data_IF_926220581821
#
_entry.id   IF_926220581821
#
_cell.length_a   1.000
_cell.length_b   1.000
_cell.length_c   1.000
_cell.angle_alpha   90.00
_cell.angle_beta   90.00
_cell.angle_gamma   90.00
#
_symmetry.space_group_name_H-M   'P 1'
#
loop_
_entity.id
_entity.type
_entity.pdbx_description
1 polymer ?
#
# COMPACT_ATOMS: atom_id res chain seq x y z
N UNK A 1 2.15 26.04 -17.96
CA UNK A 1 1.43 24.59 -18.37
C UNK A 1 1.04 24.83 -20.06
N UNK A 2 1.42 24.33 -21.15
CA UNK A 2 1.12 24.71 -22.84
C UNK A 2 -0.25 24.46 -23.17
N UNK A 3 -0.62 24.90 -23.58
CA UNK A 3 -1.98 24.74 -23.86
C UNK A 3 -2.74 23.35 -24.43
N UNK A 4 -2.21 22.71 -24.94
CA UNK A 4 -2.17 21.17 -25.42
C UNK A 4 -2.58 20.79 -23.96
N UNK A 5 -1.79 21.03 -22.56
CA UNK A 5 -1.69 19.93 -21.32
C UNK A 5 -2.71 20.58 -20.52
N UNK A 6 -3.43 21.86 -20.62
CA UNK A 6 -4.33 22.16 -20.76
C UNK A 6 -5.85 21.30 -20.93
N UNK A 7 -5.81 20.92 -22.28
CA UNK A 7 -6.83 20.32 -22.80
C UNK A 7 -6.69 18.77 -22.39
N UNK A 8 -5.83 18.39 -21.92
CA UNK A 8 -5.79 16.87 -21.39
C UNK A 8 -5.76 16.77 -19.87
N UNK A 9 -6.50 18.48 -19.08
CA UNK A 9 -6.68 18.39 -17.87
C UNK A 9 -8.23 17.34 -17.12
N UNK A 10 -9.05 17.48 -17.98
CA UNK A 10 -10.75 17.12 -17.66
C UNK A 10 -10.19 15.35 -17.91
N UNK A 11 -9.53 14.89 -18.44
CA UNK A 11 -9.22 13.27 -18.56
C UNK A 11 -8.13 13.20 -17.55
N UNK A 12 -7.68 13.57 -17.35
CA UNK A 12 -6.56 13.72 -16.37
C UNK A 12 -7.25 13.69 -14.43
N UNK A 13 -8.21 14.56 -15.04
CA UNK A 13 -8.85 15.18 -13.43
C UNK A 13 -10.13 13.67 -13.08
N UNK A 14 -10.66 13.32 -14.35
CA UNK A 14 -11.41 11.69 -14.27
C UNK A 14 -10.75 10.82 -14.10
N UNK A 15 -9.37 10.96 -14.65
CA UNK A 15 -8.77 9.21 -13.80
C UNK A 15 -8.13 9.68 -12.67
N UNK A 16 -8.02 10.96 -12.07
CA UNK A 16 -7.90 11.07 -10.68
C UNK A 16 -9.33 10.84 -9.64
N UNK A 17 -10.25 11.04 -10.28
CA UNK A 17 -11.63 11.51 -9.27
C UNK A 17 -11.71 9.73 -8.97
N UNK A 18 -11.80 8.56 -10.25
CA UNK A 18 -11.99 7.64 -10.03
C UNK A 18 -11.25 6.52 -8.98
N UNK A 19 -9.89 7.35 -8.34
CA UNK A 19 -9.33 6.70 -7.42
C UNK A 19 -9.00 7.67 -6.22
N UNK A 20 -10.49 8.97 -6.08
CA UNK A 20 -10.48 9.61 -4.98
C UNK A 20 -8.87 10.43 -4.69
N UNK A 21 -8.12 10.89 -5.84
CA UNK A 21 -7.26 11.78 -5.44
C UNK A 21 -7.53 12.94 -4.35
N UNK A 22 -6.84 12.88 -3.05
CA UNK A 22 -7.13 14.46 -2.07
C UNK A 22 -6.43 15.29 -2.35
N UNK A 23 -5.12 15.36 -3.35
CA UNK A 23 -4.18 16.24 -3.77
C UNK A 23 -4.23 16.69 -5.33
N UNK A 24 -5.39 17.10 -5.85
CA UNK A 24 -5.58 16.77 -7.40
C UNK A 24 -4.52 17.77 -8.20
N UNK A 25 -4.32 18.87 -7.52
CA UNK A 25 -3.18 19.63 -8.16
C UNK A 25 -1.58 19.11 -7.74
N UNK A 26 -1.37 18.75 -7.20
CA UNK A 26 -0.29 17.80 -7.05
C UNK A 26 0.01 16.69 -8.19
N UNK A 27 -1.17 15.87 -8.36
CA UNK A 27 -0.99 14.72 -9.06
C UNK A 27 -1.16 15.25 -10.31
N UNK A 28 -2.16 16.17 -10.79
CA UNK A 28 -2.39 17.00 -12.14
C UNK A 28 -0.66 18.02 -12.39
N UNK A 29 -0.22 18.08 -11.75
CA UNK A 29 1.24 18.59 -11.76
C UNK A 29 2.24 17.17 -12.43
N UNK A 30 2.07 16.83 -11.39
CA UNK A 30 3.19 15.26 -11.44
C UNK A 30 2.68 14.47 -12.93
N UNK A 31 1.71 14.23 -13.27
CA UNK A 31 1.21 13.42 -14.49
C UNK A 31 1.49 14.58 -15.95
N UNK A 32 1.43 15.64 -15.54
CA UNK A 32 1.62 16.86 -16.46
C UNK A 32 3.68 16.58 -16.97
N UNK A 33 4.46 16.36 -15.95
CA UNK A 33 5.50 16.33 -15.48
C UNK A 33 6.20 14.79 -16.03
N UNK A 34 5.85 13.68 -15.88
CA UNK A 34 5.27 12.90 -16.68
C UNK A 34 5.56 12.91 -18.20
N UNK A 35 4.68 13.42 -18.37
CA UNK A 35 4.41 13.73 -20.03
C UNK A 35 5.56 14.30 -20.74
N UNK A 36 6.02 15.38 -19.31
CA UNK A 36 7.38 16.44 -20.59
C UNK A 36 8.12 15.34 -20.38
N UNK A 37 8.68 14.82 -19.48
CA UNK A 37 9.59 13.52 -19.57
C UNK A 37 9.41 12.54 -20.97
N UNK A 38 8.41 12.28 -20.85
CA UNK A 38 8.34 10.85 -22.53
C UNK A 38 8.29 12.00 -23.43
N UNK A 39 8.07 12.99 -23.21
CA UNK A 39 8.01 14.07 -24.63
C UNK A 39 9.30 14.20 -25.51
N UNK A 40 10.50 14.59 -23.95
CA UNK A 40 11.90 14.99 -24.14
C UNK A 40 12.74 13.93 -24.43
N UNK A 41 12.13 13.04 -23.87
CA UNK A 41 13.07 11.59 -23.52
C UNK A 41 12.80 10.47 -25.33
N UNK A 42 11.61 11.02 -25.64
CA UNK A 42 11.30 9.95 -26.91
C UNK A 42 11.08 10.80 -27.74
N UNK A 43 11.35 11.89 -27.99
CA UNK A 43 10.65 12.87 -28.83
C UNK A 43 9.53 13.01 -29.77
N UNK A 44 8.51 12.58 -28.74
CA UNK A 44 7.14 12.50 -29.61
C UNK A 44 6.50 14.05 -29.39
N UNK A 45 5.50 13.84 -30.16
CA UNK A 45 4.31 14.77 -29.54
C UNK A 45 3.92 15.10 -28.82
N UNK A 46 3.25 16.23 -27.94
CA UNK A 46 2.95 16.25 -26.23
C UNK A 46 2.03 15.58 -26.45
N UNK A 47 0.53 15.57 -27.13
CA UNK A 47 -0.73 14.86 -27.43
C UNK A 47 -0.08 13.36 -26.96
N UNK A 48 0.78 12.48 -27.49
CA UNK A 48 1.24 11.46 -28.07
C UNK A 48 1.77 10.96 -26.26
N UNK A 49 2.77 11.77 -25.97
CA UNK A 49 2.90 11.78 -24.39
C UNK A 49 2.21 11.97 -23.42
N UNK A 50 1.13 12.97 -23.36
CA UNK A 50 -0.08 13.09 -22.75
C UNK A 50 -1.08 11.89 -22.87
N UNK A 51 -1.58 11.30 -23.95
CA UNK A 51 -2.46 10.20 -24.14
C UNK A 51 -1.53 8.46 -23.38
N UNK A 52 -0.18 8.86 -23.85
CA UNK A 52 0.47 7.39 -22.83
C UNK A 52 0.54 7.47 -21.51
N UNK A 53 0.53 8.87 -20.71
CA UNK A 53 0.40 9.04 -19.41
C UNK A 53 -0.92 8.77 -18.79
N UNK A 54 -1.98 8.72 -19.76
CA UNK A 54 -3.47 8.96 -19.54
C UNK A 54 -3.64 7.05 -19.32
N UNK A 55 -3.02 6.25 -20.33
CA UNK A 55 -3.51 5.15 -20.62
C UNK A 55 -2.09 4.04 -19.57
N UNK A 56 -1.13 4.70 -19.68
CA UNK A 56 -0.63 4.20 -18.38
C UNK A 56 -1.06 4.29 -16.96
N UNK A 57 -1.65 5.30 -16.63
CA UNK A 57 -2.66 5.47 -15.07
C UNK A 57 -3.72 4.77 -15.50
N UNK A 58 -4.52 4.46 -16.68
CA UNK A 58 -5.79 3.78 -16.73
C UNK A 58 -5.45 2.27 -16.48
N UNK A 59 -4.26 1.64 -17.16
CA UNK A 59 -3.83 0.25 -17.25
C UNK A 59 -2.84 0.05 -15.86
N UNK A 60 -2.82 1.17 -14.98
CA UNK A 60 -2.54 1.03 -13.55
C UNK A 60 -3.80 0.70 -12.56
N UNK A 61 -4.78 0.97 -13.28
CA UNK A 61 -6.08 0.88 -12.10
C UNK A 61 -7.29 0.03 -12.75
N UNK A 62 -6.75 -0.29 -13.79
CA UNK A 62 -7.51 -1.87 -14.62
C UNK A 62 -7.37 -3.00 -13.81
N UNK A 63 -6.19 -3.46 -13.81
CA UNK A 63 -5.97 -4.72 -12.97
C UNK A 63 -6.44 -4.85 -11.09
N UNK A 64 -6.60 -3.30 -10.69
CA UNK A 64 -6.66 -3.13 -9.63
C UNK A 64 -8.12 -2.83 -9.21
N UNK A 65 -8.70 -2.21 -10.37
CA UNK A 65 -10.55 -2.16 -10.12
C UNK A 65 -11.12 -3.75 -10.30
N UNK A 66 -10.45 -4.50 -11.57
CA UNK A 66 -11.06 -5.75 -11.70
C UNK A 66 -10.70 -6.62 -10.60
N UNK A 67 -9.50 -6.90 -9.99
CA UNK A 67 -9.54 -7.73 -8.63
C UNK A 67 -9.82 -7.17 -7.69
N UNK A 68 -10.18 -5.57 -7.45
CA UNK A 68 -10.92 -5.44 -5.96
C UNK A 68 -12.74 -5.44 -6.37
N UNK A 69 -13.26 -5.93 -7.49
CA UNK A 69 -14.66 -5.98 -7.97
C UNK A 69 -15.07 -7.47 -7.77
N UNK A 70 -13.95 -8.45 -8.28
CA UNK A 70 -13.61 -9.78 -8.56
C UNK A 70 -13.57 -10.59 -7.04
N UNK A 71 -13.09 -9.29 -6.24
CA UNK A 71 -13.08 -9.92 -4.70
C UNK A 71 -14.43 -9.31 -3.61
N UNK A 72 -15.26 -8.68 -5.09
CA UNK A 72 -16.62 -8.61 -3.92
C UNK A 72 -17.69 -8.94 -4.94
N UNK A 73 -17.63 -9.74 -6.07
CA UNK A 73 -18.86 -10.56 -6.65
C UNK A 73 -18.53 -12.00 -6.18
N UNK A 74 -19.99 -12.51 -5.76
CA UNK A 74 -20.45 -13.33 -5.76
C UNK A 74 -20.28 -14.81 -5.52
N UNK A 75 -20.51 -15.26 -3.97
CA UNK A 75 -20.03 -16.65 -3.33
C UNK A 75 -18.57 -17.04 -3.72
N UNK A 76 -17.74 -16.65 -2.59
CA UNK A 76 -16.02 -16.56 -2.56
C UNK A 76 -15.82 -15.86 -1.96
N UNK A 77 -15.06 -16.33 -0.30
CA UNK A 77 -14.34 -15.24 0.42
C UNK A 77 -13.54 -14.33 -0.56
N UNK A 78 -13.05 -13.10 -0.55
CA UNK A 78 -12.27 -12.34 -1.32
C UNK A 78 -10.95 -12.76 -0.79
N UNK A 79 -9.92 -13.58 -1.57
CA UNK A 79 -8.64 -13.34 -0.77
C UNK A 79 -7.98 -11.93 -0.17
N UNK A 80 -7.50 -11.84 0.56
CA UNK A 80 -6.95 -11.19 1.68
C UNK A 80 -6.10 -10.32 0.43
N UNK A 81 -6.24 -9.06 0.31
CA UNK A 81 -4.94 -8.35 -0.39
C UNK A 81 -3.44 -8.49 0.42
N UNK A 82 -2.73 -8.41 -0.62
CA UNK A 82 -1.46 -8.84 -0.41
C UNK A 82 -0.80 -7.85 -0.56
N UNK A 83 0.45 -7.05 0.27
CA UNK A 83 1.49 -6.14 -0.08
C UNK A 83 2.61 -6.54 -0.02
N UNK A 84 3.85 -5.78 -0.93
CA UNK A 84 5.12 -5.73 -0.85
C UNK A 84 5.61 -4.49 -0.91
N UNK A 85 6.52 -4.53 0.25
CA UNK A 85 7.36 -2.95 0.77
C UNK A 85 8.51 -2.54 -0.37
N UNK A 86 9.04 -1.52 -0.63
CA UNK A 86 10.80 -1.74 -0.90
C UNK A 86 10.98 -1.22 0.04
N UNK A 87 12.46 -1.36 -0.14
CA UNK A 87 13.49 -1.18 1.21
C UNK A 87 13.19 -0.34 2.18
N UNK A 88 12.99 1.29 1.54
CA UNK A 88 12.67 2.22 2.52
C UNK A 88 11.34 2.49 2.88
N UNK A 89 10.44 1.54 2.87
CA UNK A 89 8.95 1.50 3.63
C UNK A 89 8.74 0.01 4.47
N UNK A 90 9.75 -0.12 5.06
CA UNK A 90 9.70 -1.06 6.62
C UNK A 90 8.63 -0.43 7.43
N UNK A 91 8.68 0.89 7.83
CA UNK A 91 7.58 1.13 8.93
C UNK A 91 6.12 1.34 8.01
N UNK A 92 6.10 1.70 6.84
CA UNK A 92 4.98 1.25 6.15
C UNK A 92 4.44 -0.87 6.22
N UNK A 93 5.05 -1.27 5.93
CA UNK A 93 5.14 -2.82 6.35
C UNK A 93 4.13 -2.56 7.51
N UNK A 94 4.90 -2.50 8.47
CA UNK A 94 4.21 -3.14 9.87
C UNK A 94 2.86 -2.03 10.20
N UNK A 95 2.78 -0.67 9.58
CA UNK A 95 1.21 -0.31 10.33
C UNK A 95 0.35 -1.07 8.78
N UNK A 96 0.59 -1.51 7.61
CA UNK A 96 0.01 -2.25 6.94
C UNK A 96 -0.64 -3.80 8.04
N UNK A 97 0.38 -4.76 8.47
CA UNK A 97 0.15 -5.31 9.22
C UNK A 97 -0.99 -4.91 10.22
N UNK A 98 -0.54 -4.24 11.38
CA UNK A 98 -1.20 -3.44 12.57
C UNK A 98 -2.57 -3.20 11.80
N UNK A 99 -2.93 -2.90 10.23
CA UNK A 99 -4.28 -2.78 9.95
C UNK A 99 -4.96 -3.63 9.47
N UNK A 100 -4.13 -4.94 9.51
CA UNK A 100 -5.20 -6.40 9.28
C UNK A 100 -4.48 -7.05 7.61
N UNK A 101 -3.20 -6.61 7.00
CA UNK A 101 -3.19 -6.69 5.85
C UNK A 101 -1.32 -7.84 5.99
N UNK A 102 -1.64 -8.36 4.75
CA UNK A 102 -0.56 -8.97 4.77
C UNK A 102 0.69 -8.33 4.00
N UNK A 103 1.79 -7.57 4.47
CA UNK A 103 2.80 -6.88 3.51
C UNK A 103 4.44 -7.60 4.00
N UNK A 104 4.72 -7.99 2.77
CA UNK A 104 6.50 -8.47 2.51
C UNK A 104 7.36 -7.58 2.65
N UNK A 105 8.55 -6.99 3.45
CA UNK A 105 9.43 -6.67 3.40
C UNK A 105 10.57 -6.68 3.86
N UNK A 106 11.67 -6.49 3.57
CA UNK A 106 13.01 -7.00 4.09
C UNK A 106 13.70 -5.60 3.68
N UNK A 107 14.98 -5.13 4.59
CA UNK A 107 16.07 -4.40 4.42
C UNK A 107 16.62 -4.04 3.24
N UNK A 108 17.01 -4.96 2.39
CA UNK A 108 17.94 -4.91 1.46
C UNK A 108 17.41 -5.64 0.50
N UNK A 109 15.95 -5.18 -0.43
CA UNK A 109 15.36 -5.56 -1.45
C UNK A 109 16.63 -5.08 -2.85
N UNK A 110 16.88 -6.21 -3.49
CA UNK A 110 17.09 -5.73 -5.11
C UNK A 110 15.73 -5.81 -5.69
N UNK A 111 16.02 -4.29 -7.06
CA UNK A 111 14.68 -4.30 -8.11
C UNK A 111 14.37 -5.61 -8.48
N UNK A 112 15.10 -6.44 -9.17
CA UNK A 112 14.26 -7.68 -9.73
C UNK A 112 13.87 -8.73 -8.68
N UNK A 113 14.72 -8.89 -7.87
CA UNK A 113 14.28 -9.86 -6.83
C UNK A 113 12.65 -9.44 -6.33
N UNK A 114 12.64 -7.73 -5.77
CA UNK A 114 11.22 -7.64 -5.53
C UNK A 114 10.13 -7.32 -6.50
N UNK A 115 10.70 -7.30 -7.80
CA UNK A 115 9.52 -7.53 -8.67
C UNK A 115 9.24 -8.78 -9.05
N UNK A 116 10.29 -10.01 -9.10
CA UNK A 116 9.43 -11.28 -9.11
C UNK A 116 8.76 -12.00 -7.46
N UNK A 117 9.34 -11.11 -6.43
CA UNK A 117 8.46 -11.73 -5.63
C UNK A 117 6.86 -11.08 -5.43
N UNK A 118 7.41 -9.98 -5.96
CA UNK A 118 5.32 -8.90 -6.39
C UNK A 118 4.36 -9.91 -7.14
N UNK A 119 5.59 -10.57 -8.31
CA UNK A 119 4.90 -11.21 -9.43
C UNK A 119 4.40 -12.31 -8.92
N UNK A 120 5.15 -13.23 -8.36
CA UNK A 120 5.17 -14.43 -7.60
C UNK A 120 4.15 -14.95 -6.23
N UNK A 121 3.86 -13.93 -5.93
CA UNK A 121 2.90 -13.49 -4.61
C UNK A 121 1.44 -12.93 -5.00
N UNK A 122 1.36 -12.39 -6.27
CA UNK A 122 0.61 -11.13 -6.61
C UNK A 122 -0.37 -10.12 -5.71
N UNK A 123 1.13 -9.81 -4.93
CA UNK A 123 1.07 -8.84 -4.21
C UNK A 123 1.60 -7.84 -4.59
N UNK A 124 0.39 -6.42 -4.22
CA UNK A 124 0.65 -4.87 -4.28
C UNK A 124 1.99 -4.65 -4.28
N UNK A 125 2.78 -4.07 -5.14
CA UNK A 125 3.69 -3.17 -4.73
C UNK A 125 3.70 -1.87 -4.10
N UNK A 126 4.39 -1.47 -2.99
CA UNK A 126 4.45 -0.39 -2.77
C UNK A 126 5.55 0.17 -2.84
N UNK A 127 5.91 1.50 -3.56
CA UNK A 127 7.24 2.61 -3.45
C UNK A 127 7.07 4.14 -3.65
N UNK A 128 8.22 4.23 -3.09
CA UNK A 128 8.20 5.45 -3.03
C UNK A 128 9.19 6.15 -3.95
N UNK A 129 9.94 4.97 -4.88
CA UNK A 129 10.63 5.38 -5.85
C UNK A 129 10.19 5.53 -6.85
N UNK A 130 10.36 6.49 -7.69
CA UNK A 130 9.51 7.10 -9.24
C UNK A 130 10.37 6.39 -10.18
N UNK A 131 11.59 5.65 -10.27
CA UNK A 131 12.68 5.10 -11.38
C UNK A 131 12.27 3.72 -11.42
N UNK A 132 11.87 3.06 -9.81
CA UNK A 132 10.98 1.75 -9.90
C UNK A 132 9.95 1.72 -10.84
N UNK A 133 9.06 2.78 -10.89
CA UNK A 133 7.69 2.88 -11.45
C UNK A 133 7.74 2.55 -12.75
N UNK A 134 8.96 3.38 -13.56
CA UNK A 134 9.23 3.23 -14.84
C UNK A 134 9.61 1.75 -15.44
N UNK A 135 9.98 0.79 -14.49
CA UNK A 135 10.37 -0.54 -15.11
C UNK A 135 8.84 -1.34 -15.57
N UNK A 136 9.45 -1.67 -16.48
CA UNK A 136 8.26 -2.50 -17.60
C UNK A 136 6.93 -3.16 -17.10
N UNK A 137 7.26 -3.60 -15.68
CA UNK A 137 6.55 -4.89 -15.43
C UNK A 137 5.56 -4.24 -14.73
N UNK A 138 6.02 -2.92 -13.98
CA UNK A 138 4.62 -1.73 -12.97
C UNK A 138 4.92 -0.45 -14.01
N UNK A 139 5.15 -0.71 -15.25
CA UNK A 139 4.70 0.73 -16.17
C UNK A 139 3.60 0.30 -16.66
N UNK A 140 3.63 -0.97 -17.68
CA UNK A 140 2.78 -2.04 -18.17
C UNK A 140 1.32 -2.46 -17.47
N UNK A 141 1.62 -2.42 -16.02
CA UNK A 141 0.30 -3.09 -15.10
C UNK A 141 0.28 -4.08 -14.78
N UNK A 142 1.38 -4.89 -15.17
CA UNK A 142 1.91 -6.47 -14.89
C UNK A 142 1.98 -7.00 -13.18
N UNK A 143 2.86 -6.13 -12.90
CA UNK A 143 2.32 -6.47 -11.54
C UNK A 143 1.84 -4.38 -10.83
N UNK A 144 0.46 -5.27 -9.97
CA UNK A 144 -0.23 -4.00 -9.31
C UNK A 144 1.03 -2.92 -8.43
N UNK A 145 1.27 -1.47 -8.65
CA UNK A 145 1.93 -0.84 -7.79
C UNK A 145 1.38 0.27 -7.81
N UNK A 146 1.67 0.60 -6.57
CA UNK A 146 1.32 1.90 -6.31
C UNK A 146 2.62 2.85 -5.69
N UNK A 147 2.66 4.03 -6.16
CA UNK A 147 3.42 5.25 -5.99
C UNK A 147 2.95 5.68 -4.70
N UNK A 148 3.80 6.33 -3.47
CA UNK A 148 3.73 7.23 -2.50
C UNK A 148 4.44 8.14 -2.23
N UNK A 149 4.15 9.16 -2.09
CA UNK A 149 4.89 10.54 -1.77
C UNK A 149 6.08 10.08 -0.57
N UNK A 150 7.52 10.29 -1.18
CA UNK A 150 8.33 10.14 0.02
C UNK A 150 8.05 11.16 0.91
N UNK A 151 7.81 12.33 1.00
CA UNK A 151 7.63 13.07 1.94
C UNK A 151 6.24 12.83 3.67
N UNK A 152 5.80 11.95 3.18
CA UNK A 152 4.82 11.85 3.93
C UNK A 152 5.64 10.75 5.43
N UNK A 153 5.32 10.57 6.51
CA UNK A 153 5.35 9.44 7.19
C UNK A 153 4.50 8.63 7.02
N UNK A 154 5.49 7.11 7.69
CA UNK A 154 4.76 6.43 7.53
C UNK A 154 3.19 6.16 7.82
N UNK A 155 2.68 6.15 8.89
CA UNK A 155 1.09 6.42 8.83
C UNK A 155 0.44 7.10 7.81
N UNK A 156 0.96 8.47 7.40
CA UNK A 156 0.33 9.17 6.01
C UNK A 156 0.07 8.46 4.73
N UNK A 157 1.23 7.39 4.64
CA UNK A 157 1.67 6.70 3.52
C UNK A 157 0.29 5.34 3.83
N UNK A 158 -0.06 4.97 4.57
CA UNK A 158 -1.08 4.05 5.19
C UNK A 158 -2.09 4.29 5.20
N UNK A 159 -2.43 6.11 5.56
CA UNK A 159 -3.49 6.81 4.83
C UNK A 159 -3.89 6.35 3.68
N UNK A 160 -2.90 7.03 2.58
CA UNK A 160 -3.09 6.75 1.42
C UNK A 160 -3.38 5.86 0.59
N UNK A 161 -2.79 4.83 1.18
CA UNK A 161 -3.09 2.88 0.95
C UNK A 161 -4.46 2.94 1.00
N UNK A 162 -4.82 2.60 2.08
CA UNK A 162 -5.98 2.42 2.54
C UNK A 162 -7.12 3.42 2.01
N UNK A 163 -7.16 4.67 2.07
CA UNK A 163 -7.95 5.57 1.57
C UNK A 163 -8.32 5.07 -0.46
N UNK A 164 -6.88 5.01 -1.38
CA UNK A 164 -7.14 5.21 -2.78
C UNK A 164 -7.65 3.57 -2.91
N UNK A 165 -7.45 2.74 -2.11
CA UNK A 165 -7.83 0.77 -2.10
C UNK A 165 -9.33 0.68 -1.14
N UNK A 166 -9.51 1.58 -0.88
CA UNK A 166 -11.11 1.30 0.22
C UNK A 166 -10.78 0.18 0.99
N UNK A 167 -10.06 -0.13 1.76
CA UNK A 167 -9.48 -0.79 2.26
C UNK A 167 -9.80 -0.79 4.27
N UNK A 168 -10.60 -1.67 4.92
CA UNK A 168 -11.47 -1.81 5.66
C UNK A 168 -10.04 -1.95 6.89
N UNK A 169 -10.35 -0.92 8.15
CA UNK A 169 -9.30 -2.19 9.31
C UNK A 169 -9.61 -3.32 9.32
N UNK A 170 -8.60 -4.34 9.49
CA UNK A 170 -9.25 -5.86 9.89
C UNK A 170 -8.24 -6.46 11.27
N UNK A 171 -8.59 -7.37 11.60
CA UNK A 171 -7.99 -7.69 12.97
C UNK A 171 -6.30 -7.76 12.41
N UNK A 172 -5.78 -7.33 13.64
CA UNK A 172 -4.38 -7.11 13.51
C UNK A 172 -3.61 -8.18 12.83
N UNK A 173 -2.39 -8.07 12.20
CA UNK A 173 -1.70 -9.67 12.05
C UNK A 173 -0.12 -9.25 12.47
N UNK A 174 0.64 -10.13 12.75
CA UNK A 174 1.90 -9.50 13.73
C UNK A 174 2.64 -9.13 12.90
N UNK A 175 3.28 -7.85 13.29
CA UNK A 175 3.55 -6.61 12.80
C UNK A 175 5.59 -7.12 12.37
N UNK A 176 5.90 -8.22 12.69
CA UNK A 176 7.03 -9.08 12.61
C UNK A 176 7.22 -9.21 10.81
N UNK A 177 6.78 -10.48 11.06
CA UNK A 177 6.59 -11.12 9.56
C UNK A 177 5.02 -10.76 8.99
N UNK A 178 3.88 -10.24 9.43
CA UNK A 178 2.87 -10.39 8.90
C UNK A 178 1.80 -11.99 8.56
N UNK A 179 2.08 -12.58 9.57
CA UNK A 179 1.54 -13.84 10.45
C UNK A 179 0.15 -13.78 10.75
N UNK A 180 -0.79 -14.49 10.57
CA UNK A 180 -1.73 -14.95 11.71
C UNK A 180 -1.10 -14.52 12.73
N UNK A 181 -2.67 -14.31 14.02
CA UNK A 181 -2.06 -14.05 15.04
C UNK A 181 -3.16 -14.84 15.96
N UNK A 182 -3.05 -15.77 16.90
CA UNK A 182 -3.61 -16.78 17.27
C UNK A 182 -4.00 -16.43 18.93
N UNK A 183 -4.86 -16.10 19.75
CA UNK A 183 -5.21 -16.39 21.10
C UNK A 183 -3.90 -17.42 21.68
N UNK A 184 -3.21 -16.99 22.48
CA UNK A 184 -1.94 -17.87 23.49
C UNK A 184 -2.82 -17.91 24.86
N UNK A 185 -2.53 -19.03 25.34
CA UNK A 185 -2.94 -18.98 26.69
C UNK A 185 -1.55 -18.32 27.62
N UNK A 186 -2.33 -18.04 29.17
CA UNK A 186 -0.95 -17.25 29.87
C UNK A 186 -0.29 -18.34 30.29
N UNK A 187 -0.40 -19.13 30.95
CA UNK A 187 0.26 -20.50 31.45
C UNK A 187 1.22 -21.02 30.66
N UNK A 188 0.66 -21.36 29.51
CA UNK A 188 0.77 -22.25 28.60
C UNK A 188 2.18 -21.14 27.98
N UNK A 189 2.10 -19.69 27.80
CA UNK A 189 3.63 -18.98 27.85
C UNK A 189 4.64 -18.48 28.48
N UNK A 190 4.15 -18.45 29.98
CA UNK A 190 4.58 -17.60 31.24
C UNK A 190 5.87 -17.56 31.07
N UNK A 191 6.67 -18.72 30.80
CA UNK A 191 8.00 -18.45 30.73
C UNK A 191 8.80 -17.12 29.71
N UNK A 192 8.14 -17.30 28.14
CA UNK A 192 8.10 -16.01 27.43
C UNK A 192 7.54 -14.66 27.60
N UNK A 193 6.82 -14.45 28.62
CA UNK A 193 6.43 -13.23 29.07
C UNK A 193 6.99 -12.52 30.36
N UNK A 194 7.57 -11.40 29.80
CA UNK A 194 8.19 -10.29 30.75
C UNK A 194 7.44 -10.24 32.16
N UNK A 195 8.40 -10.61 33.41
CA UNK A 195 7.81 -10.76 34.51
C UNK A 195 6.72 -9.77 35.17
N UNK A 196 7.14 -8.30 34.94
CA UNK A 196 6.24 -7.14 35.22
C UNK A 196 4.83 -7.57 34.48
N UNK A 197 4.82 -7.77 33.15
CA UNK A 197 3.70 -8.33 32.19
C UNK A 197 3.15 -8.90 32.44
N UNK A 198 3.27 -10.58 33.04
CA UNK A 198 2.37 -11.52 33.38
C UNK A 198 1.30 -11.40 34.47
N UNK A 199 1.87 -10.46 35.18
CA UNK A 199 0.67 -9.68 36.18
C UNK A 199 -0.26 -8.82 36.16
N UNK A 200 -0.05 -8.27 34.79
CA UNK A 200 -0.96 -7.42 34.46
C UNK A 200 -2.21 -7.39 33.49
N UNK A 201 -1.51 -8.62 32.55
CA UNK A 201 -1.93 -8.76 31.33
C UNK A 201 -2.63 -10.47 31.40
N UNK A 202 -3.80 -10.34 30.81
CA UNK A 202 -4.32 -11.87 30.53
C UNK A 202 -4.66 -12.44 28.76
N UNK A 203 -4.49 -11.38 28.19
CA UNK A 203 -4.53 -11.68 26.67
C UNK A 203 -3.71 -11.76 26.33
N UNK A 204 -3.19 -12.63 25.29
CA UNK A 204 -1.84 -13.16 24.54
C UNK A 204 -1.98 -13.34 23.11
N UNK A 205 -1.11 -12.92 22.25
CA UNK A 205 -1.50 -13.47 20.72
C UNK A 205 0.03 -14.02 20.67
N UNK A 206 -0.37 -15.60 19.52
CA UNK A 206 1.49 -15.89 19.40
C UNK A 206 1.44 -15.61 17.30
N UNK A 207 1.97 -15.24 16.93
CA UNK A 207 2.07 -15.86 15.39
C UNK A 207 2.45 -17.03 15.09
N UNK A 208 1.59 -17.34 14.36
CA UNK A 208 1.74 -19.24 13.48
C UNK A 208 2.83 -18.82 12.72
N UNK A 209 3.30 -18.33 12.23
CA UNK A 209 4.53 -18.20 11.34
C UNK A 209 5.95 -18.30 12.06
N UNK A 210 6.26 -17.24 12.84
CA UNK A 210 7.11 -16.92 13.91
C UNK A 210 7.53 -17.34 14.97
N UNK A 211 6.56 -17.53 15.57
CA UNK A 211 6.22 -17.75 17.12
C UNK A 211 6.27 -16.86 18.08
N UNK A 212 6.20 -15.22 17.34
CA UNK A 212 6.47 -14.22 18.17
C UNK A 212 4.98 -13.96 19.05
N UNK A 213 5.39 -13.48 20.40
CA UNK A 213 4.53 -13.26 21.36
C UNK A 213 3.84 -11.92 21.89
N UNK A 214 2.94 -11.57 21.54
CA UNK A 214 2.06 -9.80 21.84
C UNK A 214 1.43 -10.37 22.74
N UNK A 215 1.00 -8.76 23.10
CA UNK A 215 0.18 -8.31 24.27
C UNK A 215 -0.56 -6.89 23.60
N UNK A 216 -1.90 -6.80 24.35
CA UNK A 216 -2.01 -5.29 24.60
C UNK A 216 -1.94 -4.75 25.78
N UNK A 217 -0.91 -3.58 25.27
CA UNK A 217 -0.27 -2.85 26.07
C UNK A 217 -0.25 -1.01 25.71
N UNK A 218 0.83 -0.41 26.07
CA UNK A 218 0.31 1.12 25.52
C UNK A 218 1.02 1.23 24.41
N UNK A 219 1.50 0.61 23.46
CA UNK A 219 1.69 0.46 22.07
C UNK A 219 0.68 0.31 21.46
N UNK A 220 0.10 -1.16 21.76
CA UNK A 220 -0.98 -1.53 21.05
C UNK A 220 -1.70 -0.30 21.18
N UNK A 221 -2.61 0.11 22.25
CA UNK A 221 -3.31 1.51 22.58
C UNK A 221 -3.04 2.72 21.46
N UNK A 222 -1.81 2.86 21.27
CA UNK A 222 -1.09 4.02 20.51
C UNK A 222 -1.32 3.54 18.72
N UNK A 223 -1.30 2.25 18.52
CA UNK A 223 -1.51 1.28 17.32
C UNK A 223 -3.15 1.83 16.98
N UNK A 224 -3.77 1.52 17.72
CA UNK A 224 -5.24 1.62 17.44
C UNK A 224 -6.01 2.90 17.58
N UNK A 225 -5.15 4.14 18.44
CA UNK A 225 -5.50 5.59 18.55
C UNK A 225 -4.77 6.01 16.64
N UNK A 226 -3.78 5.63 16.52
CA UNK A 226 -3.30 6.09 15.06
C UNK A 226 -4.45 5.58 14.30
N UNK A 227 -4.31 4.33 14.14
CA UNK A 227 -5.29 3.85 13.23
C UNK A 227 -6.73 4.27 13.05
N UNK A 228 -7.44 4.85 13.91
CA UNK A 228 -8.90 5.50 14.00
C UNK A 228 -8.82 6.54 13.35
N UNK A 229 -7.78 7.39 13.50
CA UNK A 229 -7.03 8.61 13.23
C UNK A 229 -7.18 8.66 11.67
N UNK A 230 -6.42 7.68 11.39
CA UNK A 230 -5.98 7.39 10.15
C UNK A 230 -7.42 7.29 8.75
N UNK A 231 -8.48 6.39 9.51
CA UNK A 231 -9.65 6.12 8.99
C UNK A 231 -10.64 7.14 9.01
N UNK A 232 -10.86 7.75 10.38
CA UNK A 232 -11.92 8.62 10.36
C UNK A 232 -11.82 10.30 9.24
N UNK A 233 -10.13 10.11 9.31
CA UNK A 233 -10.02 11.27 7.87
C UNK A 233 -10.53 10.31 6.55
N UNK A 234 -11.03 9.67 6.43
CA UNK A 234 -11.14 8.63 5.29
C UNK A 234 -12.88 9.11 4.50
N UNK A 235 -13.80 9.17 5.66
CA UNK A 235 -15.13 9.73 5.64
C UNK A 235 -15.32 11.41 5.40
N UNK A 236 -14.48 12.02 5.26
CA UNK A 236 -14.35 13.80 5.09
C UNK A 236 -13.63 13.67 3.53
#
# INVERSE_FOLDING_TARGET
>A
MRRIAKGYRARFCALLRTVRARKLDQALAWLGAQAERIRSTEQVPAEVALMRVVERVRRRLEPWQARLEASSGANGSPGMPQFICDAGLGGLARWLRAAGYPAIWRPQWDDAALLEEARRTGATLLTTDSLLMERRLLRDGVIPALWLPPTLRPAGQLQQVLRQLRLPLRPARCMSCGGALRPADKQAVQDRIPPRTYRWRDHYFECEDCGKLFWHGTHWERIQQQLKTVVLTQGS
#
